data_IF_678828783003
#
_entry.id   IF_678828783003
#
_cell.length_a   1.000
_cell.length_b   1.000
_cell.length_c   1.000
_cell.angle_alpha   90.00
_cell.angle_beta   90.00
_cell.angle_gamma   90.00
#
_symmetry.space_group_name_H-M   'P 1'
#
loop_
_entity.id
_entity.type
_entity.pdbx_description
1 polymer ?
#
# COMPACT_ATOMS: atom_id res chain seq x y z
N UNK A 1 41.85 39.58 45.57
CA UNK A 1 41.24 38.14 45.74
C UNK A 1 39.57 38.04 45.11
N UNK A 2 39.86 37.58 44.04
CA UNK A 2 38.44 36.85 43.04
C UNK A 2 38.25 36.91 42.13
N UNK A 3 39.15 35.48 41.50
CA UNK A 3 39.43 34.43 40.57
C UNK A 3 37.20 34.02 39.95
N UNK A 4 37.21 34.61 38.69
CA UNK A 4 35.89 34.31 38.46
C UNK A 4 35.85 33.08 37.23
N UNK A 5 35.66 32.18 37.74
CA UNK A 5 35.09 30.76 37.07
C UNK A 5 34.53 30.22 35.92
N UNK A 6 34.36 30.71 34.78
CA UNK A 6 33.06 30.16 33.79
C UNK A 6 33.15 28.94 33.81
N UNK A 7 31.96 28.24 34.50
CA UNK A 7 31.79 27.34 33.53
C UNK A 7 31.11 27.00 32.76
N UNK A 8 31.99 26.44 31.41
CA UNK A 8 31.25 26.27 30.19
C UNK A 8 30.62 24.80 30.42
N UNK A 9 28.94 24.65 30.60
CA UNK A 9 28.23 23.66 30.28
C UNK A 9 28.15 22.85 28.97
N UNK A 10 28.93 22.02 28.68
CA UNK A 10 28.70 20.73 27.21
C UNK A 10 27.73 20.41 27.34
N UNK A 11 26.92 20.99 26.85
CA UNK A 11 25.56 20.01 26.75
C UNK A 11 26.30 18.60 25.70
N UNK A 12 26.29 18.10 26.18
CA UNK A 12 26.41 16.26 25.43
C UNK A 12 24.73 15.68 25.93
N UNK A 13 24.43 16.30 24.09
CA UNK A 13 23.11 15.79 23.28
C UNK A 13 23.41 14.29 23.52
N UNK A 14 23.64 13.12 24.22
CA UNK A 14 23.43 12.23 24.34
C UNK A 14 21.90 11.74 23.60
N UNK A 15 22.57 11.85 22.36
CA UNK A 15 20.70 10.75 21.41
C UNK A 15 20.94 9.20 22.26
N UNK A 16 19.76 8.84 22.84
CA UNK A 16 18.97 7.90 23.39
C UNK A 16 18.89 6.69 22.24
N UNK A 17 19.96 6.35 21.66
CA UNK A 17 19.90 5.06 20.82
C UNK A 17 19.85 3.99 21.52
N UNK A 18 18.14 3.93 21.44
CA UNK A 18 17.51 2.50 22.20
C UNK A 18 17.99 1.46 21.61
N UNK A 19 18.93 1.29 22.03
CA UNK A 19 19.32 -0.33 20.98
C UNK A 19 18.14 -1.49 21.75
N UNK A 20 16.79 -1.25 21.26
CA UNK A 20 15.44 -2.58 21.37
C UNK A 20 16.29 -3.74 20.80
N UNK A 21 16.25 -4.53 21.96
CA UNK A 21 16.42 -5.55 21.42
C UNK A 21 15.14 -6.51 20.85
N UNK A 22 14.91 -6.81 19.57
CA UNK A 22 14.06 -7.41 18.93
C UNK A 22 13.77 -8.67 19.98
N UNK A 23 12.33 -8.42 20.06
CA UNK A 23 11.38 -9.83 20.66
C UNK A 23 11.57 -10.92 19.17
N UNK A 24 11.09 -12.16 20.20
CA UNK A 24 10.87 -13.62 19.10
C UNK A 24 10.43 -13.16 18.13
N UNK A 25 9.41 -12.95 18.25
CA UNK A 25 8.50 -12.86 17.44
C UNK A 25 8.82 -11.86 16.17
N UNK A 26 9.09 -10.85 16.86
CA UNK A 26 9.57 -9.84 15.48
C UNK A 26 10.99 -10.35 14.96
N UNK A 27 11.85 -11.18 15.25
CA UNK A 27 12.78 -11.73 14.60
C UNK A 27 12.35 -13.34 13.85
N UNK A 28 11.42 -13.62 13.95
CA UNK A 28 10.59 -14.34 13.29
C UNK A 28 9.42 -14.18 12.39
N UNK A 29 9.20 -12.89 12.19
CA UNK A 29 8.24 -12.37 10.92
C UNK A 29 8.82 -12.54 9.61
N UNK A 30 8.11 -13.11 8.80
CA UNK A 30 8.33 -13.25 7.38
C UNK A 30 7.55 -11.92 6.54
N UNK A 31 7.92 -11.22 5.58
CA UNK A 31 7.29 -10.81 4.67
C UNK A 31 7.61 -10.99 3.06
N UNK A 32 6.91 -11.11 2.10
CA UNK A 32 6.85 -10.38 0.91
C UNK A 32 7.64 -9.96 0.86
N UNK A 33 8.96 -9.81 0.07
CA UNK A 33 9.51 -8.25 -0.40
C UNK A 33 8.50 -7.28 -1.41
N UNK A 34 8.60 -6.16 -1.43
CA UNK A 34 7.58 -4.87 -2.32
C UNK A 34 8.05 -5.21 -3.94
N UNK A 35 7.05 -5.68 -4.50
CA UNK A 35 7.55 -5.87 -5.94
C UNK A 35 7.46 -7.29 -6.20
N UNK A 36 7.73 -8.32 -5.16
CA UNK A 36 7.63 -9.44 -6.24
C UNK A 36 5.80 -9.98 -5.67
N UNK A 37 5.26 -10.08 -7.45
CA UNK A 37 3.91 -10.30 -7.58
C UNK A 37 3.36 -11.83 -7.40
N UNK A 38 2.28 -12.10 -7.25
CA UNK A 38 1.58 -13.61 -7.17
C UNK A 38 0.30 -13.57 -8.04
N UNK A 39 0.68 -14.62 -8.74
CA UNK A 39 1.70 -15.33 -9.06
C UNK A 39 2.72 -14.54 -9.81
N UNK A 40 3.70 -15.61 -10.20
CA UNK A 40 5.38 -15.24 -10.34
C UNK A 40 5.22 -14.64 -11.57
N UNK A 41 4.21 -15.19 -12.50
CA UNK A 41 4.24 -15.11 -14.06
C UNK A 41 3.02 -13.67 -13.97
N UNK A 42 2.86 -13.07 -13.37
CA UNK A 42 1.55 -11.76 -13.30
C UNK A 42 2.40 -10.76 -13.94
N UNK A 43 3.47 -10.63 -14.01
CA UNK A 43 4.32 -9.25 -14.05
C UNK A 43 5.80 -9.12 -13.82
N UNK A 44 6.38 -7.98 -13.61
CA UNK A 44 7.75 -7.73 -13.08
C UNK A 44 7.26 -6.56 -12.33
N UNK A 45 7.09 -6.81 -11.18
CA UNK A 45 6.87 -5.77 -10.31
C UNK A 45 8.28 -4.92 -9.64
N UNK A 46 8.40 -4.01 -9.36
CA UNK A 46 9.58 -2.78 -8.70
C UNK A 46 10.08 -3.87 -7.02
N UNK A 47 10.81 -5.18 -7.64
CA UNK A 47 11.54 -6.13 -6.74
C UNK A 47 12.23 -4.78 -5.99
N UNK A 48 12.62 -5.16 -4.60
CA UNK A 48 13.63 -4.01 -3.99
C UNK A 48 13.15 -2.75 -3.96
N UNK A 49 12.40 -1.99 -4.15
CA UNK A 49 11.93 -0.67 -4.23
C UNK A 49 11.08 -0.49 -2.96
N UNK A 50 12.09 -0.27 -2.06
CA UNK A 50 10.98 0.05 -0.74
C UNK A 50 10.72 1.37 -0.12
N UNK A 51 10.84 1.91 -1.14
CA UNK A 51 10.26 3.69 -1.05
C UNK A 51 8.81 4.28 -0.94
N UNK A 52 9.23 4.63 0.11
CA UNK A 52 7.18 5.17 0.56
C UNK A 52 6.35 6.51 -0.11
N UNK A 53 6.33 6.11 -1.32
CA UNK A 53 5.51 7.47 -2.52
C UNK A 53 4.18 8.29 -1.94
N UNK A 54 3.85 7.55 -1.04
CA UNK A 54 2.91 8.20 -0.34
C UNK A 54 2.89 7.87 0.91
N UNK A 55 3.69 8.64 1.78
CA UNK A 55 3.95 8.61 3.39
C UNK A 55 2.26 9.04 4.36
N UNK A 56 2.02 9.02 5.18
CA UNK A 56 0.97 9.27 6.04
C UNK A 56 -0.28 9.20 5.53
N UNK A 57 -0.65 8.74 4.04
CA UNK A 57 -1.56 8.08 3.78
C UNK A 57 -2.58 6.87 5.09
N UNK A 58 -3.93 7.36 5.42
CA UNK A 58 -5.11 6.09 5.47
C UNK A 58 -5.01 5.20 5.15
N UNK A 59 -5.37 4.00 5.50
CA UNK A 59 -5.85 3.23 4.32
C UNK A 59 -7.10 3.21 4.04
N UNK A 60 -7.72 3.22 2.56
CA UNK A 60 -8.78 3.24 1.96
C UNK A 60 -9.81 2.67 2.20
N UNK A 61 -9.97 1.45 3.06
CA UNK A 61 -11.12 1.04 3.33
C UNK A 61 -11.40 1.26 4.74
N UNK A 62 -13.25 1.88 5.50
CA UNK A 62 -13.25 2.15 6.53
C UNK A 62 -12.77 1.45 7.03
N UNK A 63 -13.19 -0.19 7.36
CA UNK A 63 -13.52 -0.86 8.54
C UNK A 63 -12.70 -2.18 7.87
N UNK A 64 -11.54 -2.81 9.15
CA UNK A 64 -10.94 -4.35 8.70
C UNK A 64 -12.07 -5.07 8.99
N UNK A 65 -11.98 -6.52 8.32
CA UNK A 65 -10.88 -6.91 7.89
C UNK A 65 -10.89 -6.31 6.20
N UNK A 66 -9.89 -6.38 5.62
CA UNK A 66 -9.37 -5.56 4.10
C UNK A 66 -8.34 -6.69 3.39
N UNK A 67 -8.44 -7.02 1.96
CA UNK A 67 -7.40 -7.84 1.84
C UNK A 67 -7.19 -7.20 0.37
N UNK A 68 -5.71 -7.32 0.18
CA UNK A 68 -4.98 -6.83 -1.05
C UNK A 68 -4.19 -8.52 -1.60
N UNK A 69 -5.14 -8.27 -2.92
CA UNK A 69 -4.47 -9.36 -4.15
C UNK A 69 -4.84 -8.62 -5.33
N UNK A 70 -4.47 -9.66 -6.44
CA UNK A 70 -5.13 -8.91 -7.51
C UNK A 70 -6.55 -9.50 -8.29
N UNK A 71 -7.32 -8.65 -8.38
CA UNK A 71 -8.34 -8.80 -9.46
C UNK A 71 -8.35 -9.82 -10.60
N UNK A 72 -7.16 -9.52 -11.57
CA UNK A 72 -7.03 -10.44 -12.63
C UNK A 72 -5.94 -11.23 -12.64
N UNK A 73 -5.59 -11.66 -11.74
CA UNK A 73 -4.44 -13.06 -11.51
C UNK A 73 -4.97 -13.64 -10.30
N UNK A 74 -5.84 -13.49 -9.61
CA UNK A 74 -6.72 -13.96 -8.04
C UNK A 74 -7.43 -14.95 -8.85
N UNK A 75 -8.44 -15.85 -8.03
CA UNK A 75 -9.12 -16.77 -8.54
C UNK A 75 -10.70 -15.89 -9.00
N UNK A 76 -11.06 -16.63 -10.02
CA UNK A 76 -12.17 -15.81 -10.60
C UNK A 76 -11.73 -14.94 -11.70
N UNK A 77 -10.19 -14.20 -11.58
CA UNK A 77 -9.73 -13.39 -12.41
C UNK A 77 -9.67 -14.13 -13.66
N UNK A 78 -9.80 -12.86 -14.51
CA UNK A 78 -9.42 -13.36 -16.43
C UNK A 78 -8.09 -13.91 -16.42
N UNK A 79 -6.60 -13.72 -15.71
CA UNK A 79 -5.78 -14.67 -15.83
C UNK A 79 -5.36 -15.94 -14.75
N UNK A 80 -6.02 -15.64 -14.03
CA UNK A 80 -5.93 -16.19 -12.53
C UNK A 80 -6.60 -17.96 -12.81
N UNK A 81 -6.64 -18.48 -11.75
CA UNK A 81 -7.22 -19.76 -11.49
C UNK A 81 -8.61 -19.49 -11.72
N UNK A 82 -9.10 -21.21 -12.38
CA UNK A 82 -10.88 -21.17 -12.34
C UNK A 82 -11.42 -20.88 -11.51
N UNK A 83 -12.63 -19.92 -10.81
CA UNK A 83 -13.37 -19.80 -9.66
C UNK A 83 -14.13 -18.53 -9.65
N UNK A 84 -14.73 -17.87 -8.94
CA UNK A 84 -15.27 -16.61 -8.65
C UNK A 84 -14.26 -15.41 -8.01
N UNK A 85 -14.26 -14.19 -8.64
CA UNK A 85 -13.68 -13.26 -7.86
C UNK A 85 -14.03 -13.34 -6.39
N UNK A 86 -15.09 -13.79 -5.86
CA UNK A 86 -15.73 -14.17 -4.95
C UNK A 86 -14.99 -15.63 -3.92
N UNK A 87 -14.47 -15.80 -4.27
CA UNK A 87 -13.35 -17.02 -3.99
C UNK A 87 -12.73 -16.65 -2.39
N UNK A 88 -13.03 -17.66 -1.70
CA UNK A 88 -12.33 -17.68 -0.30
C UNK A 88 -11.11 -17.41 0.05
N UNK A 89 -10.68 -18.15 -1.19
CA UNK A 89 -8.93 -18.04 -1.51
C UNK A 89 -8.46 -16.35 -1.76
N UNK A 90 -9.23 -15.32 -1.98
CA UNK A 90 -9.24 -13.93 -1.99
C UNK A 90 -9.53 -13.38 -1.12
N UNK A 91 -9.90 -13.94 0.17
CA UNK A 91 -9.84 -13.31 1.59
C UNK A 91 -8.94 -13.63 2.13
N UNK A 92 -7.71 -13.71 2.25
CA UNK A 92 -6.39 -14.28 3.41
C UNK A 92 -5.70 -13.59 3.40
N UNK A 93 -4.56 -13.91 4.45
CA UNK A 93 -3.59 -13.74 4.52
C UNK A 93 -2.18 -14.35 3.97
N UNK A 94 -0.97 -13.64 4.04
CA UNK A 94 -0.48 -12.88 3.86
C UNK A 94 -1.37 -11.37 2.57
N UNK A 95 -1.38 -10.48 2.52
CA UNK A 95 -1.01 -9.62 1.00
C UNK A 95 -0.33 -9.90 0.21
N UNK A 96 -0.72 -9.52 -0.59
CA UNK A 96 0.17 -9.87 -2.21
C UNK A 96 0.60 -8.82 -2.72
N UNK A 97 1.51 -8.00 -3.14
CA UNK A 97 1.41 -6.21 -4.23
C UNK A 97 1.22 -7.35 -5.66
N UNK A 98 0.11 -6.25 -6.17
CA UNK A 98 -0.48 -5.98 -7.56
C UNK A 98 -0.09 -5.35 -8.87
N UNK A 99 0.81 -4.40 -7.46
CA UNK A 99 0.86 -2.85 -8.68
C UNK A 99 2.33 -3.14 -9.55
N UNK A 100 2.39 -2.77 -10.93
CA UNK A 100 2.90 -3.34 -11.96
C UNK A 100 2.70 -4.73 -12.72
N UNK A 101 1.28 -5.52 -12.38
CA UNK A 101 1.01 -6.29 -12.94
C UNK A 101 0.85 -6.23 -14.56
N UNK A 102 1.25 -7.36 -14.80
CA UNK A 102 0.53 -6.74 -16.78
C UNK A 102 -0.67 -6.53 -17.28
N UNK A 103 -0.74 -5.16 -17.41
CA UNK A 103 -1.66 -4.59 -17.52
C UNK A 103 -1.53 -3.62 -19.26
N UNK A 104 -2.48 -3.22 -20.09
CA UNK A 104 -2.15 -2.56 -21.17
C UNK A 104 -1.87 -0.92 -20.91
N UNK A 105 -2.04 -0.49 -20.12
CA UNK A 105 -1.90 1.01 -19.46
C UNK A 105 -0.21 1.52 -18.94
N UNK A 106 0.12 2.46 -19.92
CA UNK A 106 1.36 3.35 -19.53
C UNK A 106 1.65 3.26 -18.45
N UNK A 107 2.66 2.99 -17.89
CA UNK A 107 3.02 3.25 -15.93
C UNK A 107 4.46 2.60 -16.14
N UNK A 108 5.45 4.38 -16.42
CA UNK A 108 6.51 4.86 -16.31
C UNK A 108 7.56 4.21 -15.58
N UNK A 109 6.82 4.01 -14.08
CA UNK A 109 7.33 3.38 -12.95
C UNK A 109 7.35 2.00 -12.97
N UNK A 110 7.16 1.34 -13.52
CA UNK A 110 6.93 -0.04 -13.68
C UNK A 110 8.18 -0.76 -14.90
N UNK A 111 8.76 -1.70 -13.88
CA UNK A 111 9.64 -2.11 -14.77
C UNK A 111 9.38 -2.22 -16.35
N UNK A 112 8.72 -2.51 -16.91
CA UNK A 112 8.32 -2.48 -18.07
C UNK A 112 7.53 -1.69 -19.22
N UNK A 113 7.71 -0.25 -18.20
CA UNK A 113 7.16 0.65 -19.14
C UNK A 113 5.52 1.19 -19.28
N UNK A 114 5.50 -0.61 -18.82
CA UNK A 114 3.75 -0.63 -18.25
C UNK A 114 3.06 -1.72 -17.94
N UNK A 115 1.79 -1.63 -17.11
CA UNK A 115 1.52 -2.35 -15.98
C UNK A 115 0.27 -1.91 -14.98
N UNK A 116 -0.09 -2.65 -14.00
CA UNK A 116 -1.18 -1.90 -12.54
C UNK A 116 -0.70 -0.66 -12.67
N UNK A 117 -1.00 0.02 -12.17
CA UNK A 117 -1.52 1.60 -11.73
C UNK A 117 -1.47 1.89 -10.67
N UNK A 118 -1.96 0.92 -9.80
CA UNK A 118 -2.15 0.94 -8.17
C UNK A 118 -2.06 -0.10 -7.53
N UNK A 119 -3.25 -0.50 -6.55
CA UNK A 119 -3.58 -1.82 -5.91
C UNK A 119 -5.22 -2.11 -5.85
N UNK A 120 -5.07 -3.80 -6.04
CA UNK A 120 -6.59 -3.93 -5.99
C UNK A 120 -6.58 -4.23 -4.46
N UNK A 121 -7.80 -4.04 -3.87
CA UNK A 121 -8.17 -4.27 -2.93
C UNK A 121 -9.50 -4.52 -2.43
N UNK A 122 -9.91 -5.31 -1.32
CA UNK A 122 -11.42 -5.81 -1.62
C UNK A 122 -11.85 -5.70 0.18
N UNK A 123 -12.92 -5.74 0.50
CA UNK A 123 -13.51 -5.23 1.71
C UNK A 123 -13.61 -6.98 2.43
N UNK A 124 -14.04 -6.56 3.95
CA UNK A 124 -14.29 -8.05 4.14
C UNK A 124 -15.01 -9.38 3.76
N UNK A 125 -15.85 -9.08 3.12
CA UNK A 125 -16.67 -10.23 2.01
C UNK A 125 -16.81 -9.54 1.01
N UNK A 126 -17.68 -10.35 0.02
CA UNK A 126 -17.65 -10.43 -1.45
C UNK A 126 -19.37 -9.93 -1.55
N UNK A 127 -19.74 -8.98 -1.09
CA UNK A 127 -21.02 -8.04 -0.65
C UNK A 127 -20.87 -7.00 -1.44
N UNK A 128 -21.81 -6.71 -2.46
CA UNK A 128 -22.23 -5.59 -3.09
C UNK A 128 -22.18 -4.53 -2.30
N UNK A 129 -21.71 -3.27 -2.53
CA UNK A 129 -22.29 -1.97 -1.81
C UNK A 129 -22.35 -1.94 -0.23
N UNK A 130 -21.67 -2.51 0.75
CA UNK A 130 -21.60 -2.76 1.52
C UNK A 130 -20.56 -2.42 2.53
N UNK A 131 -19.20 -1.92 1.63
CA UNK A 131 -17.94 -1.67 2.26
C UNK A 131 -17.60 0.18 1.78
N UNK A 132 -17.28 0.81 2.53
CA UNK A 132 -17.15 2.36 2.44
C UNK A 132 -15.49 2.23 2.20
N UNK A 133 -15.40 2.88 0.62
CA UNK A 133 -14.37 3.54 0.50
C UNK A 133 -14.04 4.91 0.71
N UNK A 134 -12.80 5.33 1.43
CA UNK A 134 -12.70 6.37 2.39
C UNK A 134 -10.71 7.22 1.45
N UNK A 135 -11.51 8.42 2.30
CA UNK A 135 -10.39 9.82 1.85
C UNK A 135 -8.62 9.18 1.86
N UNK A 136 -8.05 8.78 1.28
CA UNK A 136 -6.84 8.24 1.94
C UNK A 136 -5.76 9.78 2.49
N UNK A 137 -6.40 10.59 2.52
CA UNK A 137 -5.95 12.11 2.87
C UNK A 137 -6.74 13.00 2.77
N UNK A 138 -6.57 14.43 3.59
CA UNK A 138 -7.46 15.28 3.25
C UNK A 138 -6.85 15.96 2.00
N UNK A 139 -8.38 16.58 1.38
CA UNK A 139 -8.28 17.16 0.04
C UNK A 139 -9.55 17.29 -0.62
N UNK A 140 -9.74 18.02 -1.73
CA UNK A 140 -10.45 17.95 -2.54
C UNK A 140 -11.00 16.85 -3.82
N UNK A 141 -12.44 16.64 -3.77
CA UNK A 141 -12.82 15.80 -4.75
C UNK A 141 -12.58 16.44 -6.27
N UNK A 142 -12.08 16.03 -7.04
CA UNK A 142 -11.60 17.36 -8.55
C UNK A 142 -12.71 16.41 -9.41
N UNK A 143 -12.91 14.85 -9.27
CA UNK A 143 -13.66 14.37 -10.74
C UNK A 143 -14.55 13.14 -9.57
N UNK A 144 -16.18 13.28 -10.22
CA UNK A 144 -17.00 12.07 -9.88
C UNK A 144 -17.42 11.77 -11.43
N UNK A 145 -17.42 10.42 -11.36
CA UNK A 145 -17.53 9.59 -12.73
C UNK A 145 -18.54 8.45 -12.45
N UNK A 146 -19.19 8.19 -13.64
CA UNK A 146 -20.07 6.54 -13.28
C UNK A 146 -19.09 5.17 -12.75
N UNK A 147 -17.41 5.44 -12.64
CA UNK A 147 -17.15 4.28 -12.61
C UNK A 147 -15.80 4.33 -11.81
N UNK A 148 -15.47 5.92 -11.07
CA UNK A 148 -14.18 6.28 -10.57
C UNK A 148 -14.64 7.74 -9.86
N UNK A 149 -14.12 7.99 -9.00
CA UNK A 149 -13.83 9.08 -8.01
C UNK A 149 -12.48 9.69 -7.75
N UNK A 150 -11.84 10.95 -8.23
CA UNK A 150 -10.95 11.50 -8.16
C UNK A 150 -10.73 12.30 -6.99
N UNK A 151 -9.68 12.17 -5.98
CA UNK A 151 -9.24 12.80 -4.81
C UNK A 151 -7.83 13.87 -4.87
N UNK A 152 -7.67 14.90 -5.33
CA UNK A 152 -6.69 16.00 -5.41
C UNK A 152 -6.58 16.40 -3.63
N UNK A 153 -5.07 15.27 -3.42
CA UNK A 153 -5.48 15.40 -1.61
C UNK A 153 -4.50 16.74 -1.76
N UNK A 154 -3.96 17.46 -0.42
CA UNK A 154 -3.53 18.59 0.31
C UNK A 154 -1.64 18.54 -0.18
N UNK A 155 -1.32 17.33 -0.04
CA UNK A 155 0.17 17.42 -1.03
C UNK A 155 0.72 17.42 -1.92
N UNK A 156 -0.94 17.58 -2.88
CA UNK A 156 -0.81 17.62 -4.50
C UNK A 156 -0.76 16.52 -5.08
N UNK A 157 -0.95 15.22 -4.64
CA UNK A 157 -1.13 13.71 -5.23
C UNK A 157 -2.60 13.99 -5.95
N UNK A 158 -2.79 12.63 -6.54
CA UNK A 158 -3.90 12.97 -7.14
C UNK A 158 -4.09 11.31 -6.94
N UNK A 159 -4.82 10.92 -6.08
CA UNK A 159 -6.05 9.44 -5.90
C UNK A 159 -6.95 9.37 -6.82
N UNK A 160 -7.35 7.86 -7.35
CA UNK A 160 -8.58 7.72 -8.20
C UNK A 160 -8.61 6.47 -7.53
N UNK A 161 -10.14 6.50 -6.99
CA UNK A 161 -11.06 5.35 -6.41
C UNK A 161 -11.38 4.39 -7.74
N UNK A 162 -10.97 3.55 -8.18
CA UNK A 162 -12.14 2.69 -8.95
C UNK A 162 -12.71 1.91 -8.75
N UNK A 163 -13.82 1.56 -9.57
CA UNK A 163 -14.71 0.41 -9.08
C UNK A 163 -15.76 0.52 -8.04
N UNK A 164 -16.12 2.04 -7.82
CA UNK A 164 -17.05 2.14 -6.85
C UNK A 164 -18.60 2.06 -7.24
N UNK A 165 -19.95 2.19 -6.45
CA UNK A 165 -21.44 2.04 -6.61
C UNK A 165 -22.06 3.00 -6.79
#
# INVERSE_FOLDING_TARGET
MKTLLAITILLFLSACTHNKKLSKEEKAFKYTPAGVLVPSNSGRGRVGDNYIYAPNIRFPIEEAPAYINSQVYGVGGMHGKRGSLCSKENYQYPWHDNYCEKRPWGMPMCPSGKGHQGVDIRGATCEDKKYHAVAVEDGVISYIGKYSVSLRGKTGRTYRYLHLD
#
